data_IF_983998590583
#
_entry.id   IF_983998590583
#
_cell.length_a   1.000
_cell.length_b   1.000
_cell.length_c   1.000
_cell.angle_alpha   90.00
_cell.angle_beta   90.00
_cell.angle_gamma   90.00
#
_symmetry.space_group_name_H-M   'P 1'
#
loop_
_entity.id
_entity.type
_entity.pdbx_description
1 polymer ?
#
# COMPACT_ATOMS: atom_id res chain seq x y z
N UNK A 1 -23.24 40.27 6.26
CA UNK A 1 -22.01 38.96 6.60
C UNK A 1 -22.16 38.37 7.68
N UNK A 2 -22.14 36.85 7.01
CA UNK A 2 -22.22 35.64 8.19
C UNK A 2 -21.00 35.70 8.83
N UNK A 3 -21.64 35.65 10.03
CA UNK A 3 -19.84 35.43 11.01
C UNK A 3 -20.12 33.76 10.93
N UNK A 4 -18.99 33.36 10.15
CA UNK A 4 -19.07 31.79 9.98
C UNK A 4 -18.72 31.11 11.44
N UNK A 5 -19.54 30.96 12.47
CA UNK A 5 -19.22 30.54 13.58
C UNK A 5 -18.90 28.82 13.88
N UNK A 6 -17.46 28.82 13.60
CA UNK A 6 -16.96 27.76 13.74
C UNK A 6 -17.62 26.96 15.53
N UNK A 7 -18.12 26.03 15.84
CA UNK A 7 -18.34 25.38 16.69
C UNK A 7 -17.19 24.83 17.92
N UNK A 8 -17.28 25.33 18.41
CA UNK A 8 -16.60 24.43 19.64
C UNK A 8 -17.54 23.10 19.85
N UNK A 9 -16.39 22.23 20.34
CA UNK A 9 -16.31 21.03 20.76
C UNK A 9 -15.63 20.75 22.24
N UNK A 10 -16.80 19.69 23.00
CA UNK A 10 -16.39 19.70 23.91
C UNK A 10 -15.65 18.17 23.78
N UNK A 11 -14.60 17.09 24.09
CA UNK A 11 -14.20 16.35 24.14
C UNK A 11 -13.25 15.44 25.74
N UNK A 12 -13.96 14.42 25.66
CA UNK A 12 -13.52 13.53 26.71
C UNK A 12 -12.04 13.01 26.78
N UNK A 13 -11.56 13.55 27.70
CA UNK A 13 -9.39 13.08 27.96
C UNK A 13 -9.24 11.92 28.52
N UNK A 14 -9.32 10.65 28.06
CA UNK A 14 -9.12 9.56 28.96
C UNK A 14 -7.46 9.70 28.84
N UNK A 15 -6.76 9.31 30.15
CA UNK A 15 -5.80 8.78 31.01
C UNK A 15 -5.00 9.31 31.90
N UNK A 16 -4.23 8.43 32.43
CA UNK A 16 -2.89 9.30 33.20
C UNK A 16 -1.44 8.05 32.34
N UNK A 17 -1.00 8.43 32.88
CA UNK A 17 0.80 8.23 32.45
C UNK A 17 0.73 6.51 31.99
N UNK A 18 -0.15 5.39 32.31
CA UNK A 18 -0.06 4.24 32.05
C UNK A 18 -1.90 4.14 30.98
N UNK A 19 -1.65 5.06 30.54
CA UNK A 19 -3.76 4.67 29.65
C UNK A 19 -3.27 3.67 28.75
N UNK A 20 -1.96 3.65 27.85
CA UNK A 20 -1.27 3.39 26.77
C UNK A 20 -1.68 1.46 26.96
N UNK A 21 -1.80 1.00 28.69
CA UNK A 21 -1.49 -0.34 28.83
C UNK A 21 -2.67 -0.72 28.97
N UNK A 22 -3.92 -0.21 29.44
CA UNK A 22 -5.23 -0.76 29.68
C UNK A 22 -6.61 0.49 29.48
N UNK A 23 -7.37 -0.43 28.91
CA UNK A 23 -8.77 0.76 28.87
C UNK A 23 -9.03 1.54 29.47
N UNK A 24 -9.02 2.70 29.95
CA UNK A 24 -9.49 3.46 31.31
C UNK A 24 -11.02 3.42 31.09
N UNK A 25 -11.17 2.98 32.14
CA UNK A 25 -12.83 3.14 32.53
C UNK A 25 -13.41 4.58 32.89
N UNK A 26 -12.43 5.48 33.12
CA UNK A 26 -12.97 6.99 33.37
C UNK A 26 -12.31 7.94 32.64
N UNK A 27 -13.16 8.74 32.25
CA UNK A 27 -12.29 10.16 31.79
C UNK A 27 -11.83 11.01 32.92
N UNK A 28 -10.36 11.31 32.39
CA UNK A 28 -9.76 12.15 33.43
C UNK A 28 -10.17 13.31 33.45
N UNK A 29 -10.71 14.33 32.27
CA UNK A 29 -11.61 15.52 32.26
C UNK A 29 -11.33 16.02 31.14
N UNK A 30 -12.35 16.90 30.42
CA UNK A 30 -12.84 17.07 29.82
C UNK A 30 -12.04 18.60 29.05
N UNK A 31 -11.68 18.49 27.59
CA UNK A 31 -11.42 20.25 27.46
C UNK A 31 -12.31 20.40 26.19
N UNK A 32 -12.35 21.76 26.25
CA UNK A 32 -12.89 22.22 24.91
C UNK A 32 -12.13 22.31 23.93
N UNK A 33 -12.70 22.47 22.50
CA UNK A 33 -11.46 22.53 21.27
C UNK A 33 -12.37 23.33 20.66
N UNK A 34 -11.06 24.41 20.08
CA UNK A 34 -11.56 25.18 18.98
C UNK A 34 -11.17 24.96 16.91
N UNK A 35 -12.24 25.02 16.13
CA UNK A 35 -11.11 24.45 15.10
C UNK A 35 -10.34 26.25 14.72
N UNK A 36 -9.34 25.27 14.17
CA UNK A 36 -8.33 26.74 13.85
C UNK A 36 -7.91 26.97 12.33
N UNK A 37 -7.54 27.72 11.75
CA UNK A 37 -7.52 27.86 10.42
C UNK A 37 -5.98 27.16 10.06
N UNK A 38 -6.08 25.75 9.31
CA UNK A 38 -4.53 25.73 9.04
C UNK A 38 -4.29 26.00 7.13
N UNK A 39 -3.64 26.37 6.97
CA UNK A 39 -3.03 26.38 5.50
C UNK A 39 -2.27 25.25 5.18
N UNK A 40 -2.51 24.13 3.66
CA UNK A 40 -1.19 23.30 3.66
C UNK A 40 -1.79 23.19 2.28
N UNK A 41 -0.60 22.44 1.91
CA UNK A 41 -0.16 22.50 0.39
C UNK A 41 -0.77 21.08 -0.19
N UNK A 42 -2.21 20.91 -1.15
CA UNK A 42 -2.49 19.83 -1.55
C UNK A 42 -1.46 18.57 -2.80
N UNK A 43 -1.50 17.64 -2.16
CA UNK A 43 -0.91 16.78 -2.36
C UNK A 43 -0.79 16.51 -4.09
N UNK A 44 -2.18 16.62 -4.57
CA UNK A 44 -2.49 15.95 -5.94
C UNK A 44 -2.49 17.53 -7.20
N UNK A 45 -2.99 18.62 -6.60
CA UNK A 45 -2.88 19.45 -7.53
C UNK A 45 -1.73 20.70 -6.91
N UNK A 46 -1.14 20.39 -5.90
CA UNK A 46 -0.07 21.34 -5.50
C UNK A 46 -0.56 22.60 -5.07
N UNK A 47 -1.76 23.07 -5.27
CA UNK A 47 -2.25 24.70 -4.79
C UNK A 47 -2.61 24.68 -3.48
N UNK A 48 -2.15 25.83 -2.66
CA UNK A 48 -2.04 25.89 -1.07
C UNK A 48 -3.69 26.20 -0.71
N UNK A 49 -4.25 25.60 0.01
CA UNK A 49 -5.40 25.91 0.45
C UNK A 49 -5.64 26.07 2.46
N UNK A 50 -6.43 26.66 2.66
CA UNK A 50 -7.08 27.42 4.19
C UNK A 50 -8.25 27.17 4.11
N UNK A 51 -8.24 26.04 5.76
CA UNK A 51 -9.10 25.23 5.87
C UNK A 51 -9.74 25.48 7.42
N UNK A 52 -10.68 26.31 8.36
CA UNK A 52 -10.82 25.61 9.36
C UNK A 52 -11.48 24.24 9.68
N UNK A 53 -9.78 23.85 10.68
CA UNK A 53 -10.19 22.00 11.20
C UNK A 53 -9.39 22.11 12.65
N UNK A 54 -10.32 20.86 13.50
CA UNK A 54 -9.78 20.91 14.47
C UNK A 54 -8.53 20.45 14.56
N UNK A 55 -7.97 20.61 16.29
CA UNK A 55 -6.44 20.07 15.86
C UNK A 55 -6.42 18.60 15.57
N UNK A 56 -5.28 18.22 14.94
CA UNK A 56 -5.40 16.84 14.33
C UNK A 56 -4.47 16.58 13.56
N UNK A 57 -4.29 15.68 12.48
CA UNK A 57 -3.33 15.53 11.40
C UNK A 57 -3.83 16.53 10.09
N UNK A 58 -2.98 16.93 9.55
CA UNK A 58 -3.15 18.40 8.40
C UNK A 58 -4.20 17.38 7.33
N UNK A 59 -4.86 17.63 6.22
CA UNK A 59 -5.45 17.00 5.19
C UNK A 59 -4.45 17.13 4.20
N UNK A 60 -4.15 15.99 3.44
CA UNK A 60 -3.62 15.67 2.37
C UNK A 60 -3.87 16.39 1.12
N UNK A 61 -5.25 16.58 1.31
CA UNK A 61 -5.51 16.82 -0.37
C UNK A 61 -6.72 18.11 0.00
N UNK A 62 -6.81 18.50 -0.73
CA UNK A 62 -8.25 20.29 -0.72
C UNK A 62 -9.46 19.65 -0.72
N UNK A 63 -9.46 18.53 -1.85
CA UNK A 63 -11.01 18.31 -1.95
C UNK A 63 -11.12 16.56 -1.83
N UNK A 64 -12.33 16.07 -2.51
CA UNK A 64 -12.73 14.82 -2.58
C UNK A 64 -12.60 14.41 -3.75
N UNK A 65 -12.17 15.38 -4.54
CA UNK A 65 -12.42 14.96 -6.12
C UNK A 65 -10.19 14.73 -6.21
N UNK A 66 -9.76 15.70 -5.32
CA UNK A 66 -8.18 15.35 -5.65
C UNK A 66 -7.47 14.35 -4.86
N UNK A 67 -8.37 13.65 -3.73
CA UNK A 67 -8.09 12.45 -2.77
C UNK A 67 -8.75 11.78 -4.25
N UNK A 68 -9.34 11.42 -4.62
CA UNK A 68 -10.33 10.37 -5.33
C UNK A 68 -9.06 10.70 -7.07
N UNK A 69 -8.59 11.77 -7.28
CA UNK A 69 -7.70 11.64 -8.29
C UNK A 69 -6.72 10.75 -8.18
N UNK A 70 -6.19 11.47 -6.87
CA UNK A 70 -4.45 10.40 -6.03
C UNK A 70 -5.17 8.55 -5.82
N UNK A 71 -6.26 8.73 -6.15
CA UNK A 71 -6.19 7.07 -5.56
C UNK A 71 -6.59 6.24 -7.24
N UNK A 72 -7.00 7.22 -7.98
CA UNK A 72 -7.08 6.51 -9.34
C UNK A 72 -5.60 6.16 -9.91
N UNK A 73 -4.99 7.20 -9.89
CA UNK A 73 -3.64 7.16 -10.24
C UNK A 73 -2.68 6.06 -9.65
N UNK A 74 -2.58 5.43 -8.46
CA UNK A 74 -2.14 5.08 -7.66
C UNK A 74 -2.38 3.38 -7.43
N UNK A 75 -4.09 3.31 -8.22
CA UNK A 75 -4.22 1.94 -8.87
C UNK A 75 -3.94 1.45 -10.06
N UNK A 76 -3.89 2.82 -11.20
CA UNK A 76 -3.67 2.56 -12.33
C UNK A 76 -2.39 2.04 -12.70
N UNK A 77 -1.44 2.83 -11.21
CA UNK A 77 0.24 2.63 -11.36
C UNK A 77 0.04 0.84 -10.52
N UNK A 78 -0.54 0.65 -9.87
CA UNK A 78 -0.49 -0.79 -9.35
C UNK A 78 -1.10 -1.79 -10.25
N UNK A 79 -2.19 -1.06 -11.33
CA UNK A 79 -2.32 -2.17 -12.25
C UNK A 79 -1.11 -2.59 -13.22
N UNK A 80 -0.63 -1.84 -13.90
CA UNK A 80 0.05 -1.14 -14.23
C UNK A 80 1.64 -2.15 -14.43
N UNK A 81 2.14 -2.04 -12.96
CA UNK A 81 3.20 -2.66 -12.15
C UNK A 81 2.65 -4.39 -12.15
N UNK A 82 1.69 -4.88 -11.68
CA UNK A 82 0.82 -6.14 -11.79
C UNK A 82 0.67 -6.79 -13.52
N UNK A 83 0.72 -6.06 -14.18
CA UNK A 83 1.08 -6.85 -15.45
C UNK A 83 2.21 -6.64 -15.97
N UNK A 84 3.13 -5.72 -16.02
CA UNK A 84 4.09 -5.99 -16.23
C UNK A 84 5.09 -7.07 -15.42
N UNK A 85 4.83 -7.49 -14.45
CA UNK A 85 5.38 -8.43 -13.90
C UNK A 85 4.80 -9.99 -14.29
N UNK A 86 3.74 -9.70 -14.59
CA UNK A 86 2.86 -11.23 -15.29
C UNK A 86 3.68 -11.39 -16.51
N UNK A 87 3.89 -10.34 -17.33
CA UNK A 87 4.55 -10.89 -18.55
C UNK A 87 6.02 -10.83 -18.49
N UNK A 88 6.90 -10.53 -18.10
CA UNK A 88 8.14 -11.14 -17.22
C UNK A 88 7.77 -12.51 -17.14
N UNK A 89 7.18 -13.08 -16.18
CA UNK A 89 7.10 -14.13 -15.26
C UNK A 89 6.87 -15.37 -16.83
N UNK A 90 5.77 -14.79 -17.44
CA UNK A 90 5.29 -15.54 -18.69
C UNK A 90 6.50 -15.37 -19.97
N UNK A 91 6.69 -14.73 -20.18
CA UNK A 91 8.12 -14.72 -20.85
C UNK A 91 9.47 -15.50 -20.52
N UNK A 92 9.42 -15.32 -18.83
CA UNK A 92 10.64 -16.45 -18.53
C UNK A 92 10.43 -17.71 -18.28
N UNK A 93 9.16 -18.20 -18.56
CA UNK A 93 8.68 -19.78 -18.58
C UNK A 93 8.72 -19.69 -19.72
N UNK A 94 8.22 -19.38 -20.92
CA UNK A 94 9.06 -19.47 -22.65
C UNK A 94 10.18 -19.79 -23.02
N UNK A 95 10.84 -19.32 -22.43
CA UNK A 95 12.15 -19.39 -22.75
C UNK A 95 13.03 -20.75 -22.01
N UNK A 96 12.17 -21.12 -21.25
CA UNK A 96 12.44 -22.72 -20.57
C UNK A 96 12.47 -23.63 -21.36
N UNK A 97 11.00 -24.07 -22.63
CA UNK A 97 10.71 -25.05 -23.50
C UNK A 97 11.43 -25.20 -24.57
N UNK A 98 12.74 -24.24 -25.04
CA UNK A 98 13.21 -25.22 -25.89
C UNK A 98 14.36 -24.97 -26.04
N UNK A 99 14.71 -26.32 -24.95
CA UNK A 99 15.81 -27.23 -24.67
C UNK A 99 15.39 -28.59 -26.00
N UNK A 100 16.32 -28.58 -26.77
CA UNK A 100 15.96 -29.63 -28.02
C UNK A 100 15.95 -31.10 -27.78
N UNK A 101 14.78 -31.42 -27.72
CA UNK A 101 14.42 -33.03 -27.37
C UNK A 101 15.24 -33.90 -28.09
N UNK A 102 16.42 -33.92 -28.59
CA UNK A 102 17.48 -34.50 -28.93
C UNK A 102 18.43 -34.50 -27.94
N UNK A 103 18.58 -34.48 -26.92
CA UNK A 103 19.76 -34.03 -26.19
C UNK A 103 19.50 -35.01 -25.17
N UNK A 104 18.23 -35.06 -24.67
CA UNK A 104 17.15 -35.32 -23.95
C UNK A 104 17.53 -37.35 -23.93
N UNK A 105 17.59 -37.82 -24.92
CA UNK A 105 17.28 -39.09 -25.42
C UNK A 105 18.63 -40.00 -25.50
N UNK A 106 19.40 -38.79 -26.21
CA UNK A 106 21.29 -39.13 -25.77
C UNK A 106 21.82 -39.69 -24.61
N UNK A 107 21.21 -38.68 -23.81
CA UNK A 107 21.51 -38.78 -22.05
C UNK A 107 21.01 -40.43 -21.49
N UNK A 108 20.17 -40.47 -21.70
CA UNK A 108 19.11 -41.62 -21.92
C UNK A 108 19.36 -42.95 -21.96
N UNK A 109 20.20 -43.18 -23.51
CA UNK A 109 20.86 -43.84 -23.98
C UNK A 109 21.88 -44.38 -23.67
N UNK A 110 22.59 -43.38 -23.05
CA UNK A 110 24.24 -43.78 -22.88
C UNK A 110 24.38 -44.38 -20.88
N UNK A 111 23.10 -43.91 -20.15
CA UNK A 111 22.46 -44.44 -18.80
C UNK A 111 22.13 -46.04 -18.98
N UNK A 112 21.54 -46.43 -20.15
CA UNK A 112 21.01 -47.69 -20.56
C UNK A 112 22.13 -48.69 -20.92
N UNK A 113 23.28 -48.27 -21.59
CA UNK A 113 24.57 -49.09 -22.31
C UNK A 113 25.02 -49.41 -20.70
N UNK A 114 25.62 -48.66 -19.82
CA UNK A 114 26.54 -48.72 -18.59
C UNK A 114 25.79 -49.86 -18.11
N UNK A 115 24.76 -49.90 -17.96
CA UNK A 115 24.23 -50.92 -17.00
C UNK A 115 24.09 -52.07 -17.46
N UNK A 116 23.97 -52.65 -18.80
CA UNK A 116 24.29 -53.62 -19.73
C UNK A 116 25.49 -54.35 -19.72
N UNK A 117 26.93 -53.59 -18.94
CA UNK A 117 28.22 -54.49 -19.03
C UNK A 117 28.75 -55.16 -17.51
N UNK A 118 27.93 -55.17 -16.79
CA UNK A 118 28.17 -55.61 -15.45
C UNK A 118 27.42 -57.14 -15.11
N UNK A 119 27.23 -57.91 -16.17
CA UNK A 119 26.38 -59.19 -16.10
C UNK A 119 26.92 -60.16 -17.10
N UNK A 120 28.32 -60.15 -17.71
CA UNK A 120 29.05 -61.47 -18.10
C UNK A 120 30.43 -61.83 -17.19
N UNK A 121 30.73 -62.61 -15.66
CA UNK A 121 31.84 -62.77 -15.33
C UNK A 121 31.42 -63.84 -14.49
#
# INVERSE_FOLDING_TARGET
MGVDRHDSKLIDIYGDKTAKAAPHPRVAYQREIHPRQVTFTCAQCGQEKTQWRYPGAPPRYCSDECQDGARRAKTRERVRRHREKKQAAEASEGEKSDEPAEKTLQVSLWLRVENNSNYIG
#
